data_IF_154324378279
#
_entry.id   IF_154324378279
#
_cell.length_a   1.000
_cell.length_b   1.000
_cell.length_c   1.000
_cell.angle_alpha   90.00
_cell.angle_beta   90.00
_cell.angle_gamma   90.00
#
_symmetry.space_group_name_H-M   'P 1'
#
loop_
_entity.id
_entity.type
_entity.pdbx_description
1 polymer ?
#
# COMPACT_ATOMS: atom_id res chain seq x y z
N UNK A 1 5.08 -12.12 -14.44
CA UNK A 1 4.58 -10.79 -13.85
C UNK A 1 3.72 -10.51 -13.73
N UNK A 2 2.09 -11.54 -14.40
CA UNK A 2 1.26 -11.37 -14.74
C UNK A 2 0.11 -11.75 -12.94
N UNK A 3 1.32 -12.83 -12.28
CA UNK A 3 1.09 -12.87 -10.98
C UNK A 3 1.07 -11.62 -10.01
N UNK A 4 2.39 -10.78 -10.06
CA UNK A 4 2.49 -10.06 -9.50
C UNK A 4 1.14 -9.00 -9.43
N UNK A 5 0.47 -8.78 -10.53
CA UNK A 5 -0.52 -7.66 -10.64
C UNK A 5 -1.91 -8.84 -9.71
N UNK A 6 -1.61 -9.91 -9.68
CA UNK A 6 -2.74 -10.28 -9.19
C UNK A 6 -2.93 -10.53 -7.39
N UNK A 7 -1.17 -10.19 -6.92
CA UNK A 7 -1.14 -10.36 -5.51
C UNK A 7 -1.30 -8.26 -4.99
N UNK A 8 -0.70 -7.73 -6.44
CA UNK A 8 -0.86 -6.22 -6.19
C UNK A 8 -2.38 -6.32 -5.65
N UNK A 9 -3.50 -6.78 -6.36
CA UNK A 9 -4.91 -6.54 -6.42
C UNK A 9 -5.27 -7.06 -5.15
N UNK A 10 -4.59 -8.07 -4.54
CA UNK A 10 -5.08 -8.78 -3.82
C UNK A 10 -4.52 -8.00 -2.25
N UNK A 11 -3.35 -7.68 -2.22
CA UNK A 11 -2.89 -6.72 -1.37
C UNK A 11 -4.19 -5.35 -0.78
N UNK A 12 -4.13 -4.97 -2.57
CA UNK A 12 -4.71 -3.43 -2.05
C UNK A 12 -6.33 -4.08 -1.49
N UNK A 13 -7.17 -5.38 -2.04
CA UNK A 13 -8.38 -5.62 -1.22
C UNK A 13 -8.42 -5.63 0.10
N UNK A 14 -7.03 -6.19 0.49
CA UNK A 14 -6.78 -6.61 2.16
C UNK A 14 -6.35 -5.73 2.63
N UNK A 15 -5.63 -4.38 1.75
CA UNK A 15 -6.33 -3.11 2.43
C UNK A 15 -7.31 -2.46 2.61
N UNK A 16 -7.87 -2.28 1.40
CA UNK A 16 -9.06 -1.74 1.79
C UNK A 16 -9.69 -2.41 2.93
N UNK A 17 -10.01 -3.76 2.97
CA UNK A 17 -10.95 -4.11 3.72
C UNK A 17 -10.77 -4.12 5.17
N UNK A 18 -9.61 -4.03 5.48
CA UNK A 18 -8.65 -3.59 6.69
C UNK A 18 -8.80 -2.21 7.07
N UNK A 19 -9.11 -1.21 6.26
CA UNK A 19 -9.23 0.77 6.47
C UNK A 19 -10.66 0.70 6.52
N UNK A 20 -11.34 -0.33 5.78
CA UNK A 20 -13.00 -0.38 6.31
C UNK A 20 -13.66 -0.78 7.49
N UNK A 21 -12.81 -1.51 7.85
CA UNK A 21 -13.22 -2.29 9.27
C UNK A 21 -12.83 -1.34 10.78
N UNK A 22 -11.00 -1.17 10.58
CA UNK A 22 -10.76 -0.28 11.90
C UNK A 22 -9.75 1.32 11.03
N UNK A 23 -10.24 1.53 10.33
CA UNK A 23 -9.58 2.50 9.56
C UNK A 23 -9.84 4.17 10.34
N UNK A 24 -11.42 4.34 11.11
CA UNK A 24 -11.42 5.19 11.81
C UNK A 24 -10.54 5.31 13.21
N UNK A 25 -10.24 4.39 13.88
CA UNK A 25 -8.98 4.08 14.47
C UNK A 25 -7.73 4.66 14.41
N UNK A 26 -7.28 3.73 12.80
CA UNK A 26 -6.00 3.96 12.34
C UNK A 26 -5.69 5.32 11.86
N UNK A 27 -6.44 5.97 11.07
CA UNK A 27 -6.72 7.46 10.82
C UNK A 27 -7.21 8.04 11.21
N UNK A 28 -7.48 7.76 12.60
CA UNK A 28 -8.30 9.47 13.39
C UNK A 28 -7.17 10.49 13.30
N UNK A 29 -7.69 11.80 12.79
CA UNK A 29 -6.88 12.71 12.88
C UNK A 29 -6.38 13.42 14.45
N UNK A 30 -7.92 13.06 14.97
CA UNK A 30 -7.57 13.34 16.80
C UNK A 30 -6.34 12.57 17.33
N UNK A 31 -5.65 11.37 16.81
CA UNK A 31 -4.26 10.46 17.38
C UNK A 31 -3.35 10.72 16.44
N UNK A 32 -2.56 11.85 16.37
CA UNK A 32 -1.10 12.15 15.49
C UNK A 32 -0.43 10.74 15.64
N UNK A 33 -0.05 10.49 17.04
CA UNK A 33 0.87 9.74 17.20
C UNK A 33 0.27 8.16 16.46
N UNK A 34 -0.80 7.66 16.48
CA UNK A 34 -1.03 6.96 15.89
C UNK A 34 -0.87 6.34 14.37
N UNK A 35 -1.48 7.49 13.60
CA UNK A 35 -1.45 7.95 12.58
C UNK A 35 0.34 8.07 12.19
N UNK A 36 1.08 8.37 13.04
CA UNK A 36 2.27 8.52 12.65
C UNK A 36 3.44 7.19 12.79
N UNK A 37 2.61 6.76 13.36
CA UNK A 37 3.26 5.19 14.13
C UNK A 37 3.08 4.39 12.80
N UNK A 38 2.13 4.13 12.26
CA UNK A 38 1.40 3.61 10.92
C UNK A 38 2.23 3.94 9.74
N UNK A 39 2.58 5.35 9.67
CA UNK A 39 3.23 6.19 8.64
C UNK A 39 5.01 5.06 8.67
N UNK A 40 5.12 5.02 10.12
CA UNK A 40 6.98 4.47 10.25
C UNK A 40 6.73 2.45 10.08
N UNK A 41 5.92 2.29 10.15
CA UNK A 41 4.92 0.95 10.10
C UNK A 41 5.01 0.39 8.56
N UNK A 42 4.74 1.17 8.30
CA UNK A 42 4.10 1.13 6.58
C UNK A 42 5.24 0.10 5.86
N UNK A 43 6.61 1.39 5.79
CA UNK A 43 7.77 1.38 5.13
C UNK A 43 8.49 -0.09 5.37
N UNK A 44 8.24 -1.02 6.67
CA UNK A 44 8.88 -2.01 6.24
C UNK A 44 8.26 -3.41 6.56
N UNK A 45 6.44 -2.80 6.66
CA UNK A 45 5.74 -3.70 5.89
C UNK A 45 5.71 -4.29 4.77
N UNK A 46 5.69 -2.80 3.77
CA UNK A 46 5.35 -3.07 2.43
C UNK A 46 6.97 -3.16 1.88
N UNK A 47 7.86 -3.41 2.42
CA UNK A 47 8.99 -3.30 1.91
C UNK A 47 9.29 -5.32 2.18
N UNK A 48 8.90 -5.28 3.49
CA UNK A 48 8.94 -6.99 3.65
C UNK A 48 8.00 -7.89 2.56
N UNK A 49 6.79 -7.29 2.41
CA UNK A 49 5.68 -7.40 1.26
C UNK A 49 6.49 -7.80 0.41
N UNK A 50 7.18 -7.01 -0.77
CA UNK A 50 7.31 -7.29 -1.79
C UNK A 50 8.69 -7.64 -1.60
N UNK A 51 9.94 -7.74 -0.92
CA UNK A 51 10.75 -8.58 -1.11
C UNK A 51 10.89 -9.82 -0.57
N UNK A 52 9.16 -10.78 0.36
CA UNK A 52 9.18 -11.65 0.67
C UNK A 52 8.50 -12.32 -1.40
N UNK A 53 7.48 -11.40 -1.70
CA UNK A 53 7.52 -11.69 -2.88
C UNK A 53 8.10 -12.11 -3.64
N UNK A 54 9.25 -11.26 -3.94
CA UNK A 54 10.20 -11.69 -4.76
C UNK A 54 11.30 -12.69 -4.60
N UNK A 55 11.35 -13.57 -3.10
CA UNK A 55 12.65 -14.36 -2.64
C UNK A 55 11.25 -15.71 -3.38
N UNK A 56 9.95 -15.58 -2.48
CA UNK A 56 9.29 -16.51 -3.36
C UNK A 56 8.41 -16.82 -4.76
N UNK A 57 8.89 -15.99 -5.71
CA UNK A 57 8.73 -15.98 -6.81
C UNK A 57 10.20 -16.13 -7.59
N UNK A 58 11.03 -16.33 -6.49
CA UNK A 58 12.51 -16.64 -7.69
C UNK A 58 13.11 -15.15 -8.08
N UNK A 59 12.60 -14.24 -7.75
CA UNK A 59 13.01 -12.60 -8.95
C UNK A 59 14.09 -11.77 -8.84
N UNK A 60 15.08 -12.61 -9.57
CA UNK A 60 16.72 -11.27 -9.24
C UNK A 60 16.91 -10.22 -10.39
N UNK A 61 17.68 -9.52 -9.50
CA UNK A 61 18.41 -8.36 -10.45
C UNK A 61 17.23 -7.80 -11.20
N UNK A 62 17.40 -6.84 -13.13
CA UNK A 62 16.69 -5.94 -13.44
C UNK A 62 15.05 -6.48 -13.77
N UNK A 63 14.92 -7.79 -13.24
CA UNK A 63 12.90 -8.31 -13.12
C UNK A 63 12.46 -7.62 -11.42
N UNK A 64 13.35 -7.43 -11.44
CA UNK A 64 12.84 -6.75 -9.13
C UNK A 64 12.03 -5.70 -10.04
N UNK A 65 12.08 -4.76 -10.33
CA UNK A 65 11.55 -3.33 -10.36
C UNK A 65 10.12 -3.52 -11.24
N UNK A 66 10.67 -4.76 -12.46
CA UNK A 66 8.99 -4.96 -13.23
C UNK A 66 8.06 -5.70 -12.18
N UNK A 67 8.83 -6.42 -11.52
CA UNK A 67 7.48 -6.68 -10.43
C UNK A 67 7.56 -5.79 -9.11
N UNK A 68 8.05 -4.95 -9.39
CA UNK A 68 7.50 -3.95 -8.10
C UNK A 68 6.36 -3.05 -8.35
N UNK A 69 6.78 -2.16 -10.28
CA UNK A 69 5.47 -1.96 -10.88
C UNK A 69 4.09 -2.74 -10.66
N UNK A 70 4.04 -4.34 -11.34
CA UNK A 70 3.33 -4.60 -11.42
C UNK A 70 2.52 -5.21 -10.22
N UNK A 71 2.85 -5.00 -8.90
CA UNK A 71 3.13 -5.32 -8.05
C UNK A 71 1.91 -3.74 -7.62
N UNK A 72 2.25 -3.13 -7.35
CA UNK A 72 1.65 -1.12 -7.23
C UNK A 72 0.63 -1.14 -8.27
N UNK A 73 1.07 -1.02 -9.57
CA UNK A 73 -0.07 -0.67 -10.05
C UNK A 73 -1.53 -0.50 -10.27
N UNK A 74 -1.89 -2.07 -9.68
CA UNK A 74 -3.66 -2.44 -9.90
C UNK A 74 -3.76 -1.21 -8.48
N UNK A 75 -3.00 -1.43 -7.11
CA UNK A 75 -3.45 -1.05 -6.38
C UNK A 75 -3.78 0.63 -6.28
N UNK A 76 -2.71 1.08 -7.16
CA UNK A 76 -2.33 2.60 -7.51
C UNK A 76 -3.91 3.10 -8.42
N UNK A 77 -4.01 2.13 -9.47
CA UNK A 77 -5.29 2.60 -10.31
C UNK A 77 -6.37 2.47 -9.45
N UNK A 78 -6.80 1.68 -8.41
CA UNK A 78 -8.14 1.18 -7.75
C UNK A 78 -7.76 2.26 -6.58
N UNK A 79 -6.58 2.92 -6.38
CA UNK A 79 -7.05 4.07 -5.70
C UNK A 79 -7.32 5.37 -5.34
N UNK A 80 -7.15 5.88 -6.90
CA UNK A 80 -7.66 6.95 -7.27
C UNK A 80 -9.43 6.38 -7.68
N UNK A 81 -10.01 5.83 -7.21
CA UNK A 81 -11.53 5.69 -7.26
C UNK A 81 -11.68 5.76 -5.77
N UNK A 82 -10.96 5.07 -5.03
CA UNK A 82 -11.17 4.94 -3.52
C UNK A 82 -11.09 6.39 -3.17
N UNK A 83 -9.77 7.06 -3.59
CA UNK A 83 -10.02 8.69 -3.11
C UNK A 83 -10.77 9.70 -3.38
N UNK A 84 -11.53 9.40 -4.55
CA UNK A 84 -12.39 10.12 -5.13
C UNK A 84 -13.82 9.73 -4.63
N UNK A 85 -13.80 8.44 -4.32
CA UNK A 85 -15.59 8.22 -3.54
C UNK A 85 -14.98 8.18 -2.30
N UNK A 86 -14.00 8.61 -1.17
CA UNK A 86 -13.48 7.67 -0.11
C UNK A 86 -14.77 8.41 0.86
N UNK A 87 -15.80 8.94 0.54
CA UNK A 87 -16.64 8.93 2.16
C UNK A 87 -17.71 7.54 1.80
N UNK A 88 -17.68 7.23 0.59
CA UNK A 88 -18.47 6.20 0.04
C UNK A 88 -18.16 4.80 0.40
N UNK A 89 -16.70 4.53 -0.20
CA UNK A 89 -15.68 3.39 0.07
C UNK A 89 -15.49 3.36 1.60
N UNK A 90 -14.80 4.68 2.38
CA UNK A 90 -15.10 4.08 3.68
C UNK A 90 -16.11 5.29 4.47
N UNK A 91 -16.95 4.77 4.79
CA UNK A 91 -17.98 5.55 5.25
C UNK A 91 -17.46 5.31 6.89
N UNK A 92 -16.96 4.52 7.63
CA UNK A 92 -16.59 4.47 8.82
C UNK A 92 -15.59 5.52 9.16
N UNK A 93 -14.99 5.99 8.19
CA UNK A 93 -13.46 7.19 8.18
C UNK A 93 -14.17 8.80 8.34
N UNK A 94 -13.78 9.24 8.82
CA UNK A 94 -14.27 11.23 9.16
C UNK A 94 -13.20 11.16 7.77
N UNK A 95 -13.61 12.77 7.02
CA UNK A 95 -13.61 12.76 5.95
C UNK A 95 -12.09 14.26 6.06
N UNK A 96 -11.61 14.02 7.18
CA UNK A 96 -10.02 14.73 7.15
C UNK A 96 -9.48 13.05 7.52
N UNK A 97 -9.51 12.71 7.28
CA UNK A 97 -9.03 11.32 7.04
C UNK A 97 -8.33 10.73 5.77
N UNK A 98 -8.76 11.06 5.05
CA UNK A 98 -8.73 11.05 3.64
C UNK A 98 -7.18 11.97 2.91
N UNK A 99 -7.12 12.83 3.67
CA UNK A 99 -5.54 13.76 3.31
C UNK A 99 -3.90 12.66 3.86
N UNK A 100 -4.50 11.63 5.26
CA UNK A 100 -3.74 10.73 5.86
C UNK A 100 -3.44 9.50 5.20
N UNK A 101 -4.50 9.04 4.72
CA UNK A 101 -4.83 8.18 3.89
C UNK A 101 -4.13 7.80 2.50
N UNK A 102 -4.33 8.61 1.50
CA UNK A 102 -3.77 9.41 0.44
C UNK A 102 -2.13 9.44 0.69
N UNK A 103 -1.71 9.98 1.65
CA UNK A 103 -0.77 10.12 1.61
C UNK A 103 0.08 9.31 2.48
N UNK A 104 -0.32 8.22 3.05
CA UNK A 104 -0.02 6.51 3.29
C UNK A 104 0.06 5.78 2.19
N UNK A 105 -1.10 5.68 1.04
CA UNK A 105 -0.63 5.16 -0.20
C UNK A 105 0.20 5.41 -0.88
N UNK A 106 0.76 6.87 -1.04
CA UNK A 106 1.84 7.05 -1.91
C UNK A 106 3.41 6.57 -1.38
N UNK A 107 2.92 6.56 0.26
CA UNK A 107 4.42 6.13 0.60
C UNK A 107 4.55 4.76 0.46
N UNK A 108 3.25 4.25 1.04
CA UNK A 108 3.32 2.09 0.36
C UNK A 108 4.02 2.22 -0.44
N UNK A 109 3.24 3.06 -2.34
CA UNK A 109 3.89 2.52 -3.27
C UNK A 109 5.17 3.57 -3.44
N UNK A 110 5.50 3.71 -2.74
CA UNK A 110 6.95 4.43 -3.31
C UNK A 110 8.32 3.77 -2.79
N UNK A 111 7.80 3.37 -1.41
CA UNK A 111 8.27 1.99 -0.75
C UNK A 111 8.83 0.97 -1.06
N UNK A 112 7.29 0.36 -2.00
CA UNK A 112 7.38 -0.76 -2.71
C UNK A 112 8.51 -0.60 -4.15
N UNK A 113 8.28 0.40 -4.83
CA UNK A 113 8.90 0.83 -6.22
C UNK A 113 10.68 0.87 -5.96
N UNK A 114 10.87 1.72 -4.47
CA UNK A 114 12.41 1.70 -4.14
C UNK A 114 12.72 0.07 -4.09
N UNK A 115 12.16 -0.62 -3.28
CA UNK A 115 12.46 -2.27 -3.42
C UNK A 115 12.61 -2.93 -4.83
N UNK A 116 12.42 -2.48 -5.98
CA UNK A 116 13.07 -2.91 -7.07
C UNK A 116 13.95 -2.10 -7.35
N UNK A 117 14.65 -1.29 -7.16
CA UNK A 117 15.86 -0.47 -7.39
C UNK A 117 16.92 -1.30 -6.56
N UNK A 118 16.88 -1.53 -5.57
CA UNK A 118 17.56 -2.11 -4.50
C UNK A 118 18.28 -3.45 -4.86
N UNK A 119 19.37 -3.23 -5.93
CA UNK A 119 20.29 -4.79 -6.64
C UNK A 119 20.83 -5.88 -5.77
N UNK A 120 21.01 -5.16 -4.03
CA UNK A 120 21.56 -6.12 -3.04
C UNK A 120 20.31 -6.43 -2.14
N UNK A 121 19.74 -7.40 -2.25
CA UNK A 121 19.26 -8.47 -0.97
C UNK A 121 18.79 -10.00 -1.15
#
# INVERSE_FOLDING_TARGET
MRQFLSFGFLAWLGATVAFRLAGHYLLDPASPLIVGALYVAVVPAMSGLALALYRWNGVTGAKRLEAAVALVLPGMFLDTVAIAFFGSVFPNMVPGAAKHFGGMLLLAYATVLVTGFVRRW
#
